data_IF_459924954434
#
_entry.id   IF_459924954434
#
_cell.length_a   1.000
_cell.length_b   1.000
_cell.length_c   1.000
_cell.angle_alpha   90.00
_cell.angle_beta   90.00
_cell.angle_gamma   90.00
#
_symmetry.space_group_name_H-M   'P 1'
#
loop_
_entity.id
_entity.type
_entity.pdbx_description
1 polymer ?
#
# COMPACT_ATOMS: atom_id res chain seq x y z
N UNK A 1 12.85 65.64 34.49
CA UNK A 1 12.25 63.92 34.40
C UNK A 1 12.23 63.70 32.63
N UNK A 2 13.02 62.34 32.50
CA UNK A 2 12.94 61.83 31.25
C UNK A 2 12.23 59.94 31.47
N UNK A 3 11.22 59.84 30.95
CA UNK A 3 10.30 58.56 31.09
C UNK A 3 10.90 57.97 29.72
N UNK A 4 12.11 57.41 29.75
CA UNK A 4 12.23 56.24 28.13
C UNK A 4 11.17 54.89 28.43
N UNK A 5 9.93 54.96 28.36
CA UNK A 5 9.76 53.46 28.26
C UNK A 5 10.17 52.86 26.94
N UNK A 6 10.92 51.91 27.32
CA UNK A 6 11.73 50.71 26.11
C UNK A 6 10.90 49.56 26.83
N UNK A 7 9.45 49.45 26.39
CA UNK A 7 8.98 48.45 26.27
C UNK A 7 9.65 47.11 25.42
N UNK A 8 11.03 46.59 25.10
CA UNK A 8 10.93 45.07 24.73
C UNK A 8 10.51 44.27 25.32
N UNK A 9 9.37 44.12 24.40
CA UNK A 9 8.07 43.08 24.77
C UNK A 9 8.97 41.65 23.97
N UNK A 10 8.65 40.55 24.70
CA UNK A 10 9.62 39.49 24.29
C UNK A 10 8.43 38.98 23.12
N UNK A 11 8.37 38.90 21.62
CA UNK A 11 7.22 37.71 21.58
C UNK A 11 7.75 36.35 20.74
N UNK A 12 6.84 35.20 21.34
CA UNK A 12 7.40 34.31 20.67
C UNK A 12 6.75 33.77 19.69
N UNK A 13 7.30 33.49 18.67
CA UNK A 13 6.82 33.11 17.57
C UNK A 13 6.90 32.37 16.39
N UNK A 14 5.92 30.94 16.73
CA UNK A 14 6.71 29.43 15.85
C UNK A 14 5.75 29.58 14.36
N UNK A 15 6.04 29.03 13.76
CA UNK A 15 5.34 28.97 12.31
C UNK A 15 5.81 27.62 11.39
N UNK A 16 5.08 27.57 10.82
CA UNK A 16 4.99 26.32 10.52
C UNK A 16 4.60 26.54 9.07
N UNK A 17 4.00 25.39 7.62
CA UNK A 17 3.27 25.44 6.40
C UNK A 17 1.97 25.07 6.79
N UNK A 18 1.11 26.03 7.01
CA UNK A 18 0.06 25.28 7.70
C UNK A 18 -1.18 25.49 6.85
N UNK A 19 -1.19 26.63 5.67
CA UNK A 19 -1.61 26.42 4.62
C UNK A 19 -1.68 25.21 3.42
N UNK A 20 0.06 24.31 3.49
CA UNK A 20 0.35 23.51 2.61
C UNK A 20 0.60 23.71 1.71
N UNK A 21 1.10 25.10 1.42
CA UNK A 21 1.75 25.67 0.00
C UNK A 21 3.38 25.12 -0.47
N UNK A 22 3.60 24.14 0.88
CA UNK A 22 5.16 24.19 0.37
C UNK A 22 6.33 25.47 1.20
N UNK A 23 6.10 26.39 1.92
CA UNK A 23 6.63 27.36 2.03
C UNK A 23 6.45 27.35 3.36
N UNK A 24 6.90 28.09 4.68
CA UNK A 24 6.52 29.06 5.79
C UNK A 24 6.83 30.08 5.57
N UNK A 25 4.99 30.90 5.87
CA UNK A 25 5.65 32.50 5.80
C UNK A 25 6.06 33.08 7.19
N UNK A 26 7.09 33.75 7.45
CA UNK A 26 7.93 34.07 8.00
C UNK A 26 7.29 35.61 8.43
N UNK A 27 7.36 36.18 7.07
CA UNK A 27 7.29 37.52 7.52
C UNK A 27 5.53 38.26 7.02
N UNK A 28 4.96 36.97 6.48
CA UNK A 28 2.96 37.73 6.29
C UNK A 28 2.14 36.51 7.11
N UNK A 29 0.86 36.37 7.14
CA UNK A 29 -0.19 36.18 7.98
C UNK A 29 -0.86 34.62 6.83
N UNK A 30 -0.14 34.43 6.01
CA UNK A 30 -0.88 33.12 5.18
C UNK A 30 -1.16 31.84 6.00
N UNK A 31 0.06 31.32 6.61
CA UNK A 31 -0.31 30.40 7.63
C UNK A 31 -0.79 30.68 8.50
N UNK A 32 -0.77 31.74 9.31
CA UNK A 32 -1.49 32.10 10.73
C UNK A 32 -3.26 31.83 10.69
N UNK A 33 -4.29 31.35 10.00
CA UNK A 33 -5.44 31.13 10.08
C UNK A 33 -5.16 29.82 9.98
N UNK A 34 -4.38 28.60 9.88
CA UNK A 34 -4.10 27.24 9.41
C UNK A 34 -3.33 26.95 11.15
N UNK A 35 -2.51 27.37 11.41
CA UNK A 35 -1.44 27.21 11.90
C UNK A 35 -2.07 26.20 13.58
N UNK A 36 -3.41 26.64 13.63
CA UNK A 36 -4.10 25.67 15.14
C UNK A 36 -4.88 24.86 14.64
N UNK A 37 -4.98 24.45 13.53
CA UNK A 37 -5.98 23.42 12.86
C UNK A 37 -5.41 22.07 12.94
N UNK A 38 -6.45 21.09 12.90
CA UNK A 38 -6.03 19.55 12.58
C UNK A 38 -7.03 19.22 10.98
N UNK A 39 -7.61 19.88 10.38
CA UNK A 39 -8.24 19.29 9.61
C UNK A 39 -7.42 19.19 8.22
N UNK A 40 -8.48 18.27 7.91
CA UNK A 40 -8.24 17.73 6.48
C UNK A 40 -7.41 18.64 5.39
N UNK A 41 -7.61 19.99 5.38
CA UNK A 41 -6.90 20.80 4.54
C UNK A 41 -6.66 22.49 5.45
N UNK A 42 -6.25 21.69 6.76
CA UNK A 42 -5.89 23.20 7.28
C UNK A 42 -4.37 22.93 8.39
N UNK A 43 -3.58 23.21 8.77
CA UNK A 43 -2.42 22.55 9.74
C UNK A 43 -1.42 21.67 9.15
N UNK A 44 -0.13 22.03 9.80
CA UNK A 44 1.19 21.88 9.21
C UNK A 44 0.87 20.03 9.01
N UNK A 45 1.95 19.30 8.00
CA UNK A 45 2.02 18.54 7.95
C UNK A 45 3.57 17.97 7.80
N UNK A 46 3.99 16.64 8.82
CA UNK A 46 5.23 16.32 8.97
C UNK A 46 5.22 14.88 8.38
N UNK A 47 6.23 14.12 7.78
CA UNK A 47 6.53 12.77 7.56
C UNK A 47 6.98 11.65 9.26
N UNK A 48 6.60 10.52 9.31
CA UNK A 48 7.10 9.91 9.83
C UNK A 48 8.72 9.42 9.25
N UNK A 49 9.51 9.34 9.79
CA UNK A 49 10.65 9.24 8.85
C UNK A 49 11.01 7.71 9.67
N UNK A 50 10.60 7.01 9.01
CA UNK A 50 10.80 5.30 8.90
C UNK A 50 11.57 4.81 8.10
N UNK A 51 12.42 5.66 7.23
CA UNK A 51 13.36 5.23 6.23
C UNK A 51 14.28 4.47 7.29
N UNK A 52 15.27 3.68 6.62
CA UNK A 52 16.77 3.11 6.63
C UNK A 52 18.10 4.02 6.35
N UNK A 53 18.38 4.81 6.32
CA UNK A 53 19.79 5.62 5.80
C UNK A 53 20.67 4.66 6.08
N UNK A 54 21.82 4.36 5.62
CA UNK A 54 22.80 3.53 5.60
C UNK A 54 22.73 2.15 6.15
N UNK A 55 21.02 1.65 6.00
CA UNK A 55 20.40 0.09 6.31
C UNK A 55 20.91 0.08 7.02
N UNK A 56 21.26 0.44 8.32
CA UNK A 56 21.40 0.32 10.21
C UNK A 56 20.51 -0.98 10.21
N UNK A 57 19.52 -0.75 9.87
CA UNK A 57 18.37 -1.77 10.83
C UNK A 57 18.50 -2.58 9.50
N UNK A 58 18.37 -2.82 8.03
CA UNK A 58 18.75 -4.17 7.50
C UNK A 58 19.25 -4.66 7.65
N UNK A 59 20.86 -4.12 8.09
CA UNK A 59 21.83 -5.34 8.55
C UNK A 59 21.90 -6.06 9.71
N UNK A 60 20.96 -5.73 10.73
CA UNK A 60 20.27 -6.38 11.81
C UNK A 60 19.68 -7.24 11.30
N UNK A 61 18.53 -7.02 10.57
CA UNK A 61 17.70 -8.06 9.28
C UNK A 61 18.48 -9.44 9.08
N UNK A 62 19.49 -9.05 8.74
CA UNK A 62 20.40 -9.81 7.92
C UNK A 62 21.65 -10.80 8.48
N UNK A 63 21.32 -10.69 9.99
CA UNK A 63 21.80 -11.51 11.19
C UNK A 63 21.08 -12.77 10.90
N UNK A 64 22.24 -14.05 11.68
CA UNK A 64 21.99 -15.34 11.76
C UNK A 64 20.49 -15.51 12.38
N UNK A 65 20.77 -14.49 13.44
CA UNK A 65 19.15 -14.32 14.30
C UNK A 65 18.84 -12.99 14.25
N UNK A 66 18.00 -13.00 13.36
CA UNK A 66 17.32 -10.98 12.96
C UNK A 66 16.85 -11.45 14.51
N UNK A 67 16.35 -9.52 14.88
CA UNK A 67 15.49 -9.22 15.46
C UNK A 67 14.02 -9.65 15.76
N UNK A 68 12.83 -9.81 16.43
CA UNK A 68 11.48 -9.70 15.67
C UNK A 68 10.82 -8.67 14.97
N UNK A 69 9.87 -9.07 13.99
CA UNK A 69 9.41 -7.83 13.20
C UNK A 69 8.74 -6.61 14.13
N UNK A 70 8.77 -6.61 14.95
CA UNK A 70 8.37 -5.42 16.26
C UNK A 70 9.44 -4.91 16.38
N UNK A 71 10.78 -5.25 16.60
CA UNK A 71 11.75 -4.78 16.65
C UNK A 71 12.31 -3.88 15.39
N UNK A 72 12.49 -4.69 14.08
CA UNK A 72 12.54 -3.93 13.41
C UNK A 72 11.87 -2.52 12.48
N UNK A 73 10.62 -3.01 12.52
CA UNK A 73 9.28 -2.03 12.60
C UNK A 73 10.01 -0.69 13.51
N UNK A 74 10.49 -0.89 14.39
CA UNK A 74 10.84 -0.14 15.29
C UNK A 74 12.30 0.58 15.14
N UNK A 75 13.24 0.07 14.08
CA UNK A 75 13.91 0.46 13.73
C UNK A 75 14.27 1.18 12.37
N UNK A 76 14.46 2.56 12.76
CA UNK A 76 14.49 3.47 11.62
C UNK A 76 15.28 4.79 11.71
N UNK A 77 15.41 5.47 11.05
CA UNK A 77 16.01 7.16 11.27
C UNK A 77 15.51 7.75 11.85
N UNK A 78 14.48 8.02 12.56
CA UNK A 78 13.66 8.33 13.87
C UNK A 78 13.74 7.54 15.37
N UNK A 79 14.08 6.24 14.94
CA UNK A 79 14.51 5.22 16.28
C UNK A 79 15.31 6.08 17.41
N UNK A 80 16.04 6.87 17.15
CA UNK A 80 16.79 7.47 18.24
C UNK A 80 16.69 9.08 18.24
N UNK A 81 17.58 9.66 18.46
CA UNK A 81 17.99 11.11 18.42
C UNK A 81 18.78 11.64 17.88
N UNK A 82 19.49 10.76 16.94
CA UNK A 82 20.77 11.21 15.92
C UNK A 82 19.80 11.20 14.85
N UNK A 83 20.43 12.73 14.04
CA UNK A 83 20.11 12.88 12.96
C UNK A 83 20.59 12.05 11.54
N UNK A 84 19.79 10.69 11.08
CA UNK A 84 20.31 9.95 10.30
C UNK A 84 20.17 10.17 8.86
N UNK A 85 19.62 10.91 8.53
CA UNK A 85 19.16 11.58 7.26
C UNK A 85 19.35 12.80 6.98
N UNK A 86 20.27 13.52 5.68
CA UNK A 86 20.16 14.57 5.75
C UNK A 86 19.02 15.88 5.68
N UNK A 87 17.80 15.62 6.14
CA UNK A 87 16.78 16.30 6.52
C UNK A 87 16.96 16.65 8.28
N UNK A 88 16.85 18.03 8.32
CA UNK A 88 17.02 18.48 9.66
C UNK A 88 15.72 17.76 10.75
N UNK A 89 16.36 17.22 11.54
CA UNK A 89 15.14 16.29 12.30
C UNK A 89 15.28 17.01 13.90
N UNK A 90 13.74 17.00 14.50
CA UNK A 90 13.76 17.73 16.17
C UNK A 90 14.12 16.78 17.21
N UNK A 91 14.19 17.20 18.21
CA UNK A 91 13.91 16.72 19.47
C UNK A 91 13.35 16.84 20.31
N UNK A 92 13.07 16.19 21.32
CA UNK A 92 11.96 16.13 21.84
C UNK A 92 11.54 17.69 22.96
N UNK A 93 12.87 18.29 23.46
CA UNK A 93 12.68 19.08 24.02
C UNK A 93 14.55 20.14 23.58
N UNK A 94 14.69 20.99 22.45
CA UNK A 94 15.56 22.04 22.45
C UNK A 94 15.94 23.13 22.98
N UNK A 95 17.01 23.26 24.49
CA UNK A 95 17.11 24.65 24.67
C UNK A 95 18.01 24.85 23.99
N UNK A 96 17.53 25.98 23.68
CA UNK A 96 18.90 27.30 22.48
C UNK A 96 18.97 28.32 23.33
N UNK A 97 20.50 28.60 23.47
CA UNK A 97 21.29 29.72 24.32
C UNK A 97 20.68 31.56 23.11
N UNK A 98 20.86 32.31 24.24
CA UNK A 98 19.97 33.69 23.34
C UNK A 98 20.58 34.30 22.49
N UNK A 99 21.86 34.13 21.87
CA UNK A 99 22.66 34.28 20.56
C UNK A 99 21.96 34.18 19.46
N UNK A 100 21.39 32.67 19.42
CA UNK A 100 20.73 32.07 18.19
C UNK A 100 19.34 31.86 18.66
N UNK A 101 18.57 32.44 19.77
CA UNK A 101 17.26 33.20 19.72
C UNK A 101 16.66 34.34 18.73
N UNK A 102 17.65 35.36 18.59
CA UNK A 102 17.77 36.87 17.96
C UNK A 102 17.74 36.36 16.60
N UNK A 103 18.26 35.43 16.32
CA UNK A 103 18.50 35.23 14.90
C UNK A 103 17.41 34.59 13.91
N UNK A 104 16.31 33.51 14.79
CA UNK A 104 15.61 32.77 14.45
C UNK A 104 15.93 31.14 14.42
N UNK A 105 15.36 29.97 15.00
CA UNK A 105 15.43 29.29 14.51
C UNK A 105 14.76 28.40 13.78
N UNK A 106 15.54 27.75 12.77
CA UNK A 106 15.03 26.73 11.91
C UNK A 106 14.87 25.21 12.48
N UNK A 107 13.85 24.11 12.39
CA UNK A 107 13.71 23.40 13.11
C UNK A 107 13.29 22.37 11.68
N UNK A 108 13.97 20.99 11.98
CA UNK A 108 13.18 19.98 11.64
C UNK A 108 12.37 19.25 11.72
N UNK A 109 11.25 18.41 11.53
CA UNK A 109 10.68 17.59 12.76
C UNK A 109 9.75 16.20 11.96
N UNK A 110 10.45 15.07 12.62
CA UNK A 110 10.34 13.62 12.31
C UNK A 110 9.25 12.54 13.00
N UNK A 111 8.16 12.33 12.58
CA UNK A 111 7.66 11.30 13.83
C UNK A 111 8.83 9.76 13.76
N UNK A 112 8.28 9.57 14.93
CA UNK A 112 8.72 8.32 15.13
C UNK A 112 8.13 7.09 14.49
N UNK A 113 6.93 7.12 14.60
CA UNK A 113 6.01 6.48 13.84
C UNK A 113 4.47 6.90 13.20
N UNK A 114 3.87 6.47 12.83
CA UNK A 114 2.68 6.58 12.20
C UNK A 114 1.47 6.48 12.73
N UNK A 115 0.52 6.74 11.96
CA UNK A 115 -0.99 6.60 13.28
C UNK A 115 -1.18 5.37 13.52
N UNK A 116 -1.27 4.96 14.51
CA UNK A 116 -2.14 3.58 14.83
C UNK A 116 -3.06 3.41 15.56
N UNK A 117 -3.98 2.17 15.45
CA UNK A 117 -5.05 2.16 15.96
C UNK A 117 -5.15 2.08 17.46
N UNK A 118 -6.04 2.25 18.10
CA UNK A 118 -5.65 3.02 20.02
C UNK A 118 -4.58 3.21 20.28
N UNK A 119 -3.23 3.71 19.28
CA UNK A 119 -2.21 4.36 19.73
C UNK A 119 -2.21 5.67 19.21
N UNK A 120 -0.60 6.43 18.93
CA UNK A 120 -1.12 7.93 18.87
C UNK A 120 -1.56 7.98 17.45
N UNK A 121 -2.52 9.02 17.26
CA UNK A 121 -3.32 9.36 16.34
C UNK A 121 -2.85 10.52 15.19
N UNK A 122 -1.56 10.53 15.74
CA UNK A 122 -1.16 11.25 14.52
C UNK A 122 -1.29 13.23 15.00
N UNK A 123 -1.31 13.56 15.34
CA UNK A 123 -1.69 15.14 16.04
C UNK A 123 -0.91 15.45 17.30
N UNK A 124 0.05 16.06 16.71
CA UNK A 124 0.81 16.87 17.64
C UNK A 124 0.95 18.27 17.94
N UNK A 125 1.37 19.23 18.87
CA UNK A 125 1.17 20.46 19.15
C UNK A 125 2.92 20.75 19.53
N UNK A 126 3.23 21.86 19.03
CA UNK A 126 4.67 22.28 19.40
C UNK A 126 4.43 23.41 20.19
N UNK A 127 4.70 24.00 21.01
CA UNK A 127 5.18 24.63 22.02
C UNK A 127 6.80 25.26 22.01
N UNK A 128 6.61 26.47 21.65
CA UNK A 128 7.43 27.44 21.64
C UNK A 128 7.62 28.62 22.82
N UNK A 129 8.09 28.80 23.46
CA UNK A 129 7.61 29.37 24.76
C UNK A 129 9.25 29.98 25.51
N UNK A 130 9.42 31.31 25.18
CA UNK A 130 10.33 32.29 25.61
C UNK A 130 10.62 32.61 26.98
N UNK A 131 11.59 32.50 27.64
CA UNK A 131 11.42 33.42 29.16
C UNK A 131 12.54 34.16 29.35
N UNK A 132 12.60 35.55 29.62
CA UNK A 132 13.90 35.99 30.08
C UNK A 132 13.22 37.02 31.41
N UNK A 133 14.30 36.99 32.36
CA UNK A 133 14.34 37.78 33.58
C UNK A 133 12.67 37.61 33.99
N UNK A 134 12.14 36.47 34.41
CA UNK A 134 10.65 36.37 34.95
C UNK A 134 9.82 36.69 34.08
N UNK A 135 10.01 37.28 33.40
CA UNK A 135 8.93 36.88 31.33
C UNK A 135 8.36 36.23 30.78
N UNK A 136 7.51 35.87 30.49
CA UNK A 136 6.95 34.53 29.47
C UNK A 136 6.27 35.05 27.99
N UNK A 137 6.60 34.41 27.12
CA UNK A 137 5.99 34.55 25.67
C UNK A 137 5.76 33.34 25.41
N UNK A 138 4.43 33.03 24.55
CA UNK A 138 4.28 31.46 24.15
C UNK A 138 3.41 31.43 22.89
N UNK A 139 3.99 30.67 22.13
CA UNK A 139 2.90 30.47 20.82
C UNK A 139 3.14 28.87 20.41
N UNK A 140 2.30 28.62 19.54
CA UNK A 140 1.84 27.30 19.12
C UNK A 140 1.50 26.86 17.65
N UNK A 141 1.96 25.66 17.70
CA UNK A 141 1.90 25.07 16.19
C UNK A 141 1.12 23.93 16.15
N UNK A 142 0.29 23.64 15.41
CA UNK A 142 -0.08 22.20 15.54
C UNK A 142 0.23 21.56 13.66
N UNK A 143 0.62 20.06 14.09
CA UNK A 143 1.35 19.25 12.76
C UNK A 143 0.65 17.95 13.17
N UNK A 144 0.40 17.31 12.06
CA UNK A 144 -0.12 16.01 11.74
C UNK A 144 0.53 15.37 10.75
N UNK A 145 1.11 14.38 11.17
CA UNK A 145 1.75 13.09 10.53
C UNK A 145 0.98 13.13 9.57
N UNK A 146 1.72 12.82 8.71
CA UNK A 146 1.39 11.90 6.91
C UNK A 146 1.04 11.02 7.11
N UNK A 147 -0.43 10.60 6.56
CA UNK A 147 -1.34 9.11 6.35
C UNK A 147 -0.33 8.50 5.35
N UNK A 148 -0.24 7.16 5.69
CA UNK A 148 0.04 6.03 4.74
C UNK A 148 -1.43 5.84 3.68
N UNK A 149 -0.75 6.18 2.64
CA UNK A 149 -1.78 5.57 1.56
C UNK A 149 -1.17 4.16 0.25
N UNK A 150 -1.72 3.50 -0.12
CA UNK A 150 -1.43 2.79 -0.62
C UNK A 150 -1.45 3.06 -2.34
N UNK A 151 -0.81 2.20 -3.31
CA UNK A 151 -0.81 3.32 -4.14
C UNK A 151 -2.07 2.43 -5.22
N UNK A 152 -2.76 2.54 -6.98
CA UNK A 152 -3.37 2.55 -7.34
C UNK A 152 -2.81 2.19 -8.65
N UNK A 153 -3.54 1.17 -9.65
CA UNK A 153 -2.95 0.98 -10.85
C UNK A 153 -2.90 2.03 -12.06
N UNK A 154 -3.00 3.33 -11.31
CA UNK A 154 -3.09 4.20 -12.47
C UNK A 154 -1.90 5.29 -11.91
N UNK A 155 -1.19 4.94 -11.11
CA UNK A 155 0.34 5.45 -10.82
C UNK A 155 1.15 4.76 -11.53
N UNK A 156 1.93 5.42 -11.94
CA UNK A 156 3.83 5.01 -12.68
C UNK A 156 4.00 3.77 -11.76
N UNK A 157 4.72 2.89 -12.68
CA UNK A 157 5.44 1.85 -12.18
C UNK A 157 6.78 2.60 -11.78
N UNK A 158 7.15 2.48 -10.67
CA UNK A 158 8.63 2.59 -10.12
C UNK A 158 9.63 1.72 -10.15
N UNK A 159 9.44 0.58 -9.77
CA UNK A 159 9.49 -1.05 -10.23
C UNK A 159 9.13 -1.68 -9.46
N UNK A 160 9.64 -3.07 -10.24
CA UNK A 160 8.66 -4.67 -10.34
C UNK A 160 9.27 -5.55 -9.05
N UNK A 161 8.34 -5.98 -7.99
CA UNK A 161 8.86 -6.96 -7.46
C UNK A 161 8.54 -8.13 -7.58
N UNK A 162 9.36 -9.56 -7.54
CA UNK A 162 8.91 -10.43 -7.49
C UNK A 162 9.75 -11.40 -6.44
N UNK A 163 9.54 -12.62 -6.53
CA UNK A 163 10.03 -14.06 -6.07
C UNK A 163 11.37 -14.78 -6.94
N UNK A 164 12.61 -14.89 -6.62
CA UNK A 164 13.09 -15.37 -7.54
C UNK A 164 13.21 -16.54 -7.63
N UNK A 165 12.13 -17.28 -7.01
CA UNK A 165 12.41 -19.24 -7.48
C UNK A 165 13.13 -19.57 -6.98
N UNK A 166 14.61 -19.33 -6.39
CA UNK A 166 15.86 -20.28 -6.39
C UNK A 166 15.91 -20.89 -5.15
N UNK A 167 14.52 -20.98 -4.11
CA UNK A 167 14.05 -21.30 -2.72
C UNK A 167 12.83 -21.70 -2.71
N UNK A 168 12.57 -22.72 -3.53
CA UNK A 168 10.71 -22.96 -3.50
C UNK A 168 10.67 -24.46 -3.85
N UNK A 169 9.92 -25.25 -3.27
CA UNK A 169 9.51 -26.09 -3.96
C UNK A 169 8.54 -26.20 -5.08
N UNK A 170 8.28 -25.27 -5.89
CA UNK A 170 7.57 -24.45 -7.23
C UNK A 170 8.65 -24.95 -8.31
N UNK A 171 8.55 -25.79 -9.09
CA UNK A 171 9.70 -26.04 -9.67
C UNK A 171 9.49 -25.23 -11.60
N UNK A 172 8.65 -24.34 -11.13
CA UNK A 172 8.06 -23.49 -12.74
C UNK A 172 8.76 -22.02 -12.12
N UNK A 173 8.53 -21.90 -10.77
CA UNK A 173 8.53 -20.18 -10.73
C UNK A 173 10.22 -20.13 -11.08
N UNK A 174 11.04 -20.56 -10.81
CA UNK A 174 12.33 -20.21 -11.91
C UNK A 174 12.49 -20.22 -12.99
N UNK A 175 11.32 -20.87 -13.52
CA UNK A 175 11.45 -20.44 -15.53
C UNK A 175 10.41 -19.36 -15.45
N UNK A 176 9.53 -18.94 -14.58
CA UNK A 176 8.78 -17.90 -15.47
C UNK A 176 9.36 -16.71 -15.05
N UNK A 177 10.09 -16.37 -13.60
CA UNK A 177 10.86 -15.49 -13.65
C UNK A 177 12.16 -15.29 -14.45
N UNK A 178 12.55 -16.05 -15.32
CA UNK A 178 13.66 -15.75 -16.04
C UNK A 178 12.85 -15.72 -17.27
N UNK A 179 11.52 -16.27 -18.09
CA UNK A 179 10.78 -15.62 -18.96
C UNK A 179 10.42 -14.34 -18.49
N UNK A 180 9.99 -14.18 -17.30
CA UNK A 180 9.53 -12.60 -17.13
C UNK A 180 10.43 -11.38 -17.54
N UNK A 181 11.65 -11.73 -17.07
CA UNK A 181 12.69 -11.12 -17.08
C UNK A 181 13.12 -10.62 -19.00
N UNK A 182 13.21 -12.16 -19.35
CA UNK A 182 13.46 -11.62 -20.69
C UNK A 182 12.42 -11.17 -21.57
N UNK A 183 10.91 -11.33 -20.85
CA UNK A 183 10.06 -10.25 -21.54
C UNK A 183 10.27 -9.10 -21.07
N UNK A 184 10.68 -8.34 -20.16
CA UNK A 184 10.57 -6.84 -19.41
C UNK A 184 11.61 -6.75 -20.71
N UNK A 185 12.90 -7.45 -21.12
CA UNK A 185 13.65 -6.48 -21.74
C UNK A 185 13.14 -6.52 -23.51
N UNK A 186 12.36 -7.42 -23.68
CA UNK A 186 11.89 -7.73 -25.31
C UNK A 186 11.03 -6.56 -25.18
N UNK A 187 10.01 -6.27 -24.42
CA UNK A 187 9.36 -4.82 -24.43
C UNK A 187 10.07 -3.65 -24.32
N UNK A 188 11.55 -3.72 -24.00
CA UNK A 188 12.16 -1.90 -23.13
C UNK A 188 11.14 -1.56 -22.25
N UNK A 189 10.65 -2.36 -20.86
CA UNK A 189 10.61 -1.82 -20.10
C UNK A 189 11.89 -1.43 -18.95
N UNK A 190 11.48 -0.04 -18.56
CA UNK A 190 12.71 0.26 -18.44
C UNK A 190 12.53 0.61 -16.62
N UNK A 191 11.77 -0.05 -15.88
CA UNK A 191 11.81 -0.07 -14.39
C UNK A 191 12.54 -1.41 -13.96
N UNK A 192 13.37 -1.22 -12.96
CA UNK A 192 14.15 -2.00 -12.35
C UNK A 192 12.85 -3.35 -11.45
N UNK A 193 13.80 -4.55 -12.18
CA UNK A 193 13.41 -5.70 -11.39
C UNK A 193 13.90 -6.47 -10.02
N UNK A 194 13.56 -6.45 -9.14
CA UNK A 194 13.66 -6.88 -7.80
C UNK A 194 13.28 -8.17 -7.71
N UNK A 195 13.92 -9.02 -7.16
CA UNK A 195 13.92 -10.46 -7.16
C UNK A 195 14.27 -11.24 -5.43
N UNK A 196 13.15 -11.46 -4.44
CA UNK A 196 13.16 -11.88 -3.43
C UNK A 196 13.26 -13.11 -3.46
N UNK A 197 14.79 -13.59 -2.54
CA UNK A 197 15.71 -14.79 -2.96
C UNK A 197 16.31 -15.73 -1.53
N UNK A 198 15.35 -14.99 -0.48
CA UNK A 198 15.80 -15.99 0.67
C UNK A 198 14.21 -16.69 1.90
N UNK A 199 13.03 -16.59 0.48
CA UNK A 199 12.06 -17.83 0.78
C UNK A 199 11.77 -18.35 -0.09
N UNK A 200 10.74 -19.47 0.29
CA UNK A 200 10.02 -20.38 -0.56
C UNK A 200 8.81 -19.79 -0.59
N UNK A 201 7.96 -19.18 -0.10
CA UNK A 201 7.25 -18.44 -0.63
C UNK A 201 7.27 -17.46 -1.88
N UNK A 202 6.14 -18.06 -2.97
CA UNK A 202 6.46 -17.51 -4.78
C UNK A 202 5.56 -16.31 -4.68
N UNK A 203 4.80 -15.83 -3.75
CA UNK A 203 3.41 -15.14 -3.47
C UNK A 203 4.37 -13.52 -3.26
N UNK A 204 4.89 -12.60 -3.98
CA UNK A 204 5.35 -11.74 -3.64
C UNK A 204 3.89 -10.63 -3.21
N UNK A 205 3.44 -10.47 -3.97
CA UNK A 205 1.74 -9.81 -3.86
C UNK A 205 1.15 -9.91 -2.26
N UNK A 206 1.12 -11.13 -1.49
CA UNK A 206 0.44 -11.33 -0.26
C UNK A 206 1.28 -11.11 0.56
N UNK A 207 2.97 -10.84 0.60
CA UNK A 207 3.25 -10.66 2.30
C UNK A 207 3.78 -9.04 2.34
N UNK A 208 3.16 -8.10 1.44
CA UNK A 208 3.53 -6.62 1.92
C UNK A 208 2.65 -6.13 0.56
N UNK A 209 2.45 -5.19 1.07
CA UNK A 209 1.51 -4.32 0.51
C UNK A 209 2.43 -2.50 -0.49
N UNK A 210 2.69 -2.41 -1.38
CA UNK A 210 3.65 -0.73 -1.64
C UNK A 210 2.54 0.04 -1.06
N UNK A 211 3.19 1.37 -0.24
CA UNK A 211 2.54 2.62 0.28
C UNK A 211 2.92 4.06 -0.30
N UNK A 212 3.23 4.98 0.48
CA UNK A 212 3.51 5.97 0.51
C UNK A 212 3.15 7.09 1.25
N UNK A 213 3.87 8.02 2.14
CA UNK A 213 3.14 9.48 2.91
C UNK A 213 3.93 9.89 1.87
N UNK A 214 3.22 11.83 2.08
CA UNK A 214 3.74 12.38 1.11
C UNK A 214 3.50 13.96 1.99
N UNK A 215 4.23 14.83 1.97
CA UNK A 215 4.29 16.50 2.61
C UNK A 215 4.74 17.64 1.50
N UNK A 216 3.87 18.58 1.27
CA UNK A 216 4.41 19.85 0.99
C UNK A 216 5.79 20.20 0.69
N UNK A 217 6.52 20.67 -0.14
CA UNK A 217 7.79 21.67 -0.27
C UNK A 217 7.70 21.95 -1.72
N UNK A 218 8.28 23.13 -1.52
CA UNK A 218 8.88 24.36 -2.80
C UNK A 218 9.10 23.61 -3.81
N UNK A 219 9.35 22.47 -4.08
CA UNK A 219 9.79 21.89 -5.58
C UNK A 219 8.72 20.97 -5.84
N UNK A 220 7.69 20.74 -5.25
CA UNK A 220 7.08 19.46 -5.10
C UNK A 220 6.77 19.01 -3.93
N UNK A 221 6.19 17.61 -3.76
CA UNK A 221 6.38 16.92 -2.59
C UNK A 221 7.16 15.74 -2.14
N UNK A 222 7.40 16.31 -0.62
CA UNK A 222 8.66 15.19 -0.51
C UNK A 222 7.71 14.30 0.03
N UNK A 223 8.41 12.40 -0.87
CA UNK A 223 7.26 11.08 -0.28
C UNK A 223 8.87 10.35 -0.21
N UNK A 224 7.61 9.95 1.11
CA UNK A 224 8.79 8.62 1.51
C UNK A 224 7.73 6.81 0.82
N UNK A 225 8.55 6.46 0.17
CA UNK A 225 7.87 4.78 0.00
C UNK A 225 7.60 3.72 1.13
N UNK A 226 6.93 2.94 1.43
CA UNK A 226 6.50 2.27 2.69
C UNK A 226 6.24 1.33 2.52
N UNK A 227 6.98 0.02 2.68
CA UNK A 227 6.66 -1.51 2.66
C UNK A 227 5.64 -1.81 4.17
N UNK A 228 3.95 -1.68 3.39
CA UNK A 228 2.91 -2.28 4.75
C UNK A 228 3.31 -4.06 4.73
N UNK A 229 4.19 -4.44 5.55
CA UNK A 229 4.29 -5.73 5.64
C UNK A 229 2.62 -6.43 5.97
N UNK A 230 2.69 -7.67 5.80
CA UNK A 230 1.62 -8.14 5.86
C UNK A 230 0.80 -8.41 7.45
N UNK A 231 -0.24 -8.46 8.16
CA UNK A 231 -0.30 -8.42 9.18
C UNK A 231 0.13 -10.40 9.68
N UNK A 232 0.31 -10.74 8.84
CA UNK A 232 0.97 -12.12 9.21
C UNK A 232 2.48 -12.69 9.70
N UNK A 233 2.48 -12.73 11.00
CA UNK A 233 3.97 -12.78 11.36
C UNK A 233 5.24 -13.47 11.36
N UNK A 234 3.98 -15.01 10.83
CA UNK A 234 4.61 -16.54 10.78
C UNK A 234 4.78 -16.50 9.49
N UNK A 235 4.47 -15.74 8.29
CA UNK A 235 4.61 -15.81 6.79
C UNK A 235 6.04 -15.05 6.67
N UNK A 236 7.05 -15.62 7.02
CA UNK A 236 8.18 -15.61 7.08
C UNK A 236 9.02 -14.71 5.45
N UNK A 237 8.52 -14.58 4.69
CA UNK A 237 8.76 -14.22 3.41
C UNK A 237 8.41 -12.78 3.55
N UNK A 238 7.19 -12.03 4.75
CA UNK A 238 7.53 -10.56 4.41
C UNK A 238 8.47 -9.95 5.37
N UNK A 239 9.16 -10.45 6.21
CA UNK A 239 10.16 -10.16 7.03
C UNK A 239 11.31 -9.48 5.67
N UNK A 240 11.50 -10.02 4.51
CA UNK A 240 12.40 -9.79 3.51
C UNK A 240 12.02 -7.86 3.25
N UNK A 241 11.16 -7.24 3.32
CA UNK A 241 10.74 -6.20 3.23
C UNK A 241 11.69 -5.06 5.14
N UNK A 242 12.00 -5.42 5.54
CA UNK A 242 12.86 -5.10 6.55
C UNK A 242 14.58 -5.31 5.86
N UNK A 243 14.83 -6.55 5.44
CA UNK A 243 16.30 -6.53 5.19
C UNK A 243 16.62 -6.21 3.73
N UNK A 244 15.21 -5.93 2.56
CA UNK A 244 15.98 -5.83 1.30
C UNK A 244 15.67 -4.63 0.97
N UNK A 245 14.08 -3.85 1.07
CA UNK A 245 13.53 -2.61 0.99
C UNK A 245 13.49 -1.44 1.59
N UNK A 246 13.49 -1.85 3.08
CA UNK A 246 13.76 -0.29 3.87
C UNK A 246 15.27 0.29 3.46
N UNK A 247 14.89 1.02 3.36
CA UNK A 247 16.29 2.02 3.09
C UNK A 247 16.24 3.64 3.20
N UNK A 248 17.36 4.60 2.39
CA UNK A 248 17.46 5.73 2.01
C UNK A 248 15.87 5.85 1.54
N UNK A 249 15.18 6.73 1.99
CA UNK A 249 13.31 7.22 1.33
C UNK A 249 12.34 6.28 0.63
N UNK A 250 12.61 5.11 2.13
CA UNK A 250 11.77 3.62 1.56
C UNK A 250 11.45 3.21 3.02
N UNK A 251 10.47 3.70 3.76
CA UNK A 251 10.30 2.84 5.58
C UNK A 251 9.62 1.66 4.79
N UNK A 252 9.53 0.94 6.46
CA UNK A 252 8.54 -0.31 6.43
C UNK A 252 7.99 -0.35 7.64
N UNK A 253 6.61 -0.76 7.69
CA UNK A 253 5.77 -1.07 8.95
C UNK A 253 5.35 -2.37 8.86
N UNK A 254 4.24 -2.76 9.93
CA UNK A 254 4.17 -3.68 10.05
C UNK A 254 3.08 -3.42 11.14
N UNK A 255 1.73 -3.99 10.96
CA UNK A 255 0.60 -4.11 11.90
C UNK A 255 0.46 -5.44 12.51
N UNK A 256 0.68 -5.64 13.84
CA UNK A 256 1.44 -7.10 14.43
C UNK A 256 -0.32 -7.73 15.13
N UNK A 257 -0.72 -8.13 14.19
CA UNK A 257 -2.27 -8.67 15.48
C UNK A 257 -2.89 -9.95 14.28
N UNK A 258 -2.49 -9.98 13.26
CA UNK A 258 -3.41 -11.17 12.01
C UNK A 258 -2.31 -12.87 12.35
N UNK A 259 -3.21 -13.33 11.96
CA UNK A 259 -2.93 -14.88 11.91
C UNK A 259 -2.74 -15.39 10.66
N UNK A 260 -2.12 -16.44 10.69
CA UNK A 260 -1.47 -16.86 9.07
C UNK A 260 -3.02 -17.37 8.48
N UNK A 261 -3.59 -16.82 7.46
CA UNK A 261 -4.77 -17.05 7.16
C UNK A 261 -4.90 -15.95 5.81
N UNK A 262 -5.70 -16.35 4.83
CA UNK A 262 -5.76 -15.62 3.23
C UNK A 262 -6.48 -14.26 3.45
N UNK A 263 -7.18 -14.24 4.49
CA UNK A 263 -7.72 -13.00 4.59
C UNK A 263 -7.32 -11.41 4.93
N UNK A 264 -5.64 -12.03 5.61
CA UNK A 264 -4.88 -11.19 6.02
C UNK A 264 -3.25 -11.03 4.97
N UNK A 265 -3.48 -11.85 3.27
CA UNK A 265 -3.01 -11.62 2.79
C UNK A 265 -2.94 -10.54 1.93
N UNK A 266 -2.04 -9.84 1.50
CA UNK A 266 -2.15 -8.45 0.63
C UNK A 266 -2.62 -8.59 -0.52
N UNK A 267 -2.57 -9.76 -1.07
CA UNK A 267 -3.80 -9.96 -2.58
C UNK A 267 -4.83 -9.37 -1.98
N UNK A 268 -5.15 -9.65 -0.93
CA UNK A 268 -7.24 -9.36 -0.56
C UNK A 268 -6.75 -7.85 0.07
N UNK A 269 -6.02 -6.72 -0.63
CA UNK A 269 -6.24 -5.51 -0.34
C UNK A 269 -5.29 -4.61 -1.66
N UNK A 270 -6.44 -4.05 -1.77
CA UNK A 270 -6.46 -3.18 -3.40
C UNK A 270 -6.89 -1.73 -2.82
N UNK A 271 -6.74 -1.03 -4.09
CA UNK A 271 -6.68 0.24 -3.83
C UNK A 271 -7.44 0.69 -4.89
N UNK A 272 -9.15 0.99 -4.70
CA UNK A 272 -10.07 1.85 -6.28
C UNK A 272 -9.58 3.18 -6.10
N UNK A 273 -9.36 3.95 -7.05
CA UNK A 273 -8.99 5.01 -7.39
C UNK A 273 -9.87 5.68 -7.53
N UNK A 274 -9.17 7.43 -7.11
CA UNK A 274 -9.77 8.14 -6.30
C UNK A 274 -11.80 8.44 -6.38
N UNK A 275 -12.17 8.24 -5.24
CA UNK A 275 -14.35 8.37 -5.66
C UNK A 275 -15.04 9.20 -3.92
N UNK A 276 -16.06 9.01 -3.64
CA UNK A 276 -16.61 9.27 -2.50
C UNK A 276 -17.95 8.44 -2.78
N UNK A 277 -17.66 8.59 -0.70
CA UNK A 277 -18.64 6.94 -0.53
C UNK A 277 -19.32 7.45 1.05
N UNK A 278 -20.35 5.96 1.33
CA UNK A 278 -20.82 6.01 2.92
C UNK A 278 -21.14 4.25 2.96
N UNK A 279 -20.95 3.63 4.02
CA UNK A 279 -20.65 2.59 4.61
C UNK A 279 -21.85 1.56 4.35
N UNK A 280 -20.97 -0.27 4.28
CA UNK A 280 -21.32 -1.15 4.99
C UNK A 280 -20.63 -2.24 5.39
N UNK A 281 -20.58 -3.35 6.57
CA UNK A 281 -20.01 -4.23 7.00
C UNK A 281 -19.89 -5.44 6.92
N UNK A 282 -18.71 -6.10 7.07
CA UNK A 282 -18.39 -7.48 6.41
C UNK A 282 -17.57 -8.10 7.66
N UNK A 283 -17.08 -9.08 7.14
CA UNK A 283 -15.50 -9.63 8.11
C UNK A 283 -14.32 -8.79 7.88
N UNK A 284 -14.01 -8.54 8.95
CA UNK A 284 -12.77 -7.40 8.95
C UNK A 284 -11.04 -8.66 9.07
N UNK A 285 -10.29 -8.08 7.84
CA UNK A 285 -9.01 -7.80 8.02
C UNK A 285 -8.20 -7.19 8.89
N UNK A 286 -7.66 -7.92 9.77
CA UNK A 286 -6.52 -7.17 10.43
C UNK A 286 -5.94 -5.87 10.23
N UNK A 287 -5.33 -5.96 9.35
CA UNK A 287 -4.88 -4.80 8.34
C UNK A 287 -6.18 -3.52 8.20
N UNK A 288 -7.56 -3.73 8.48
CA UNK A 288 -8.18 -3.28 8.27
C UNK A 288 -8.26 -1.64 9.30
N UNK A 289 -8.16 -2.03 10.83
CA UNK A 289 -7.91 -0.89 11.54
C UNK A 289 -6.85 0.06 11.47
N UNK A 290 -5.39 -0.39 11.09
CA UNK A 290 -4.62 -0.12 11.04
C UNK A 290 -4.49 1.30 9.32
N UNK A 291 -5.62 0.70 8.45
CA UNK A 291 -5.96 1.44 7.17
C UNK A 291 -7.08 2.52 7.75
N UNK A 292 -7.83 2.26 8.48
CA UNK A 292 -9.05 3.38 9.14
C UNK A 292 -8.06 4.10 9.82
N UNK A 293 -7.29 4.14 10.84
CA UNK A 293 -5.87 5.13 11.81
C UNK A 293 -5.69 5.89 10.36
N UNK A 294 -4.99 5.82 9.18
CA UNK A 294 -4.47 6.35 8.46
C UNK A 294 -6.33 7.74 8.08
N UNK A 295 -7.24 7.56 7.96
CA UNK A 295 -8.21 8.18 7.94
C UNK A 295 -8.34 9.07 6.32
N UNK A 296 -7.83 8.67 5.31
CA UNK A 296 -8.18 9.18 3.78
C UNK A 296 -8.58 8.05 3.24
N UNK A 297 -8.25 6.65 3.07
CA UNK A 297 -8.68 6.01 2.20
C UNK A 297 -9.48 4.97 2.77
N UNK A 298 -10.58 5.63 3.08
CA UNK A 298 -11.77 4.96 4.00
C UNK A 298 -11.78 3.53 3.24
N UNK A 299 -10.99 2.39 3.89
CA UNK A 299 -11.41 0.87 2.95
C UNK A 299 -13.10 0.24 3.13
N UNK A 300 -13.27 0.10 1.79
CA UNK A 300 -14.54 -0.74 1.46
C UNK A 300 -14.04 -2.07 1.36
N UNK A 301 -15.11 -3.13 2.17
CA UNK A 301 -14.91 -4.12 2.09
C UNK A 301 -16.22 -4.66 1.49
N UNK A 302 -15.62 -6.37 0.82
CA UNK A 302 -16.30 -6.96 -0.35
C UNK A 302 -16.56 -8.50 0.00
N UNK A 303 -17.43 -8.89 -0.24
CA UNK A 303 -17.68 -10.38 -0.19
C UNK A 303 -15.99 -11.12 -1.67
N UNK A 304 -15.80 -11.79 -0.67
CA UNK A 304 -14.56 -12.40 -1.45
C UNK A 304 -14.77 -13.86 -1.04
N UNK A 305 -15.69 -14.77 0.10
CA UNK A 305 -14.82 -15.63 0.92
C UNK A 305 -15.72 -16.58 -0.25
N UNK A 306 -16.57 -16.66 -1.13
CA UNK A 306 -16.79 -17.81 -2.12
C UNK A 306 -15.66 -18.36 -3.13
N UNK A 307 -14.40 -17.33 -3.21
CA UNK A 307 -13.69 -18.05 -3.93
C UNK A 307 -12.49 -18.67 -3.10
N UNK A 308 -11.62 -19.60 -3.63
CA UNK A 308 -11.17 -20.87 -2.72
C UNK A 308 -9.81 -20.43 -1.89
N UNK A 309 -8.97 -19.20 -2.53
CA UNK A 309 -7.91 -18.42 -1.78
C UNK A 309 -8.77 -17.27 -1.43
N UNK A 310 -9.14 -16.24 -1.71
CA UNK A 310 -10.55 -15.51 -1.09
C UNK A 310 -9.54 -13.98 -1.24
N UNK A 311 -8.73 -13.76 -2.28
CA UNK A 311 -8.69 -12.39 -2.51
C UNK A 311 -9.27 -11.83 -3.25
N UNK A 312 -9.09 -10.26 -3.28
CA UNK A 312 -9.96 -9.63 -4.28
C UNK A 312 -9.29 -9.19 -6.07
N UNK A 313 -7.89 -9.69 -5.62
CA UNK A 313 -7.44 -9.72 -6.91
C UNK A 313 -7.56 -10.78 -7.92
N UNK A 314 -8.39 -11.90 -7.46
CA UNK A 314 -8.70 -12.82 -8.36
C UNK A 314 -9.77 -12.57 -8.87
N UNK A 315 -10.17 -11.34 -8.64
CA UNK A 315 -11.92 -11.31 -9.88
C UNK A 315 -11.87 -9.39 -10.26
N UNK A 316 -10.89 -8.82 -9.79
CA UNK A 316 -11.17 -7.46 -9.86
C UNK A 316 -9.39 -6.37 -10.28
N UNK A 317 -9.35 -5.80 -11.29
CA UNK A 317 -8.47 -5.32 -11.53
C UNK A 317 -9.08 -3.61 -11.41
N UNK A 318 -8.04 -2.98 -11.76
CA UNK A 318 -8.22 -1.62 -12.08
C UNK A 318 -6.90 -1.02 -13.24
N UNK A 319 -7.45 -0.37 -14.45
CA UNK A 319 -6.56 -0.18 -15.41
C UNK A 319 -6.51 1.37 -15.69
N UNK A 320 -5.52 1.81 -15.97
CA UNK A 320 -5.67 3.46 -17.17
C UNK A 320 -6.92 3.16 -18.67
N UNK A 321 -7.28 4.21 -18.47
CA UNK A 321 -8.61 4.10 -19.95
C UNK A 321 -8.20 5.51 -20.27
N UNK A 322 -8.56 6.11 -21.59
CA UNK A 322 -8.86 7.05 -22.22
C UNK A 322 -10.73 7.13 -22.04
N UNK A 323 -10.82 7.85 -20.78
CA UNK A 323 -12.11 7.84 -20.65
C UNK A 323 -12.31 9.34 -19.46
N UNK A 324 -13.51 9.79 -18.94
CA UNK A 324 -13.73 10.48 -18.19
C UNK A 324 -13.09 10.32 -16.40
N UNK A 325 -13.11 9.08 -16.54
CA UNK A 325 -12.61 8.34 -15.10
C UNK A 325 -10.59 8.33 -14.81
N UNK A 326 -10.07 8.39 -16.65
CA UNK A 326 -9.25 8.08 -16.39
C UNK A 326 -8.60 6.42 -16.14
N UNK A 327 -9.72 5.69 -15.88
CA UNK A 327 -9.34 4.07 -15.90
C UNK A 327 -10.52 3.27 -16.29
N UNK A 328 -10.65 2.15 -15.88
CA UNK A 328 -11.77 1.38 -16.20
C UNK A 328 -11.69 -0.05 -15.31
N UNK A 329 -13.12 -0.34 -14.78
CA UNK A 329 -12.87 -1.35 -13.82
C UNK A 329 -12.86 -3.29 -14.54
N UNK A 330 -11.70 -3.82 -14.60
CA UNK A 330 -11.48 -5.17 -15.07
C UNK A 330 -12.24 -6.06 -14.23
N UNK A 331 -13.17 -7.08 -14.81
CA UNK A 331 -14.13 -8.29 -13.91
C UNK A 331 -13.91 -9.16 -15.00
N UNK A 332 -13.92 -10.63 -14.24
CA UNK A 332 -13.93 -11.89 -15.11
C UNK A 332 -15.78 -12.17 -15.53
N UNK A 333 -15.89 -12.44 -16.61
CA UNK A 333 -17.59 -12.75 -16.99
C UNK A 333 -17.01 -14.56 -17.22
N UNK A 334 -17.71 -15.17 -16.30
CA UNK A 334 -17.79 -16.22 -16.35
C UNK A 334 -18.89 -16.94 -17.29
N UNK A 335 -19.98 -16.13 -17.85
CA UNK A 335 -20.80 -16.52 -18.48
C UNK A 335 -20.68 -16.13 -20.44
N UNK A 336 -20.11 -15.19 -20.16
CA UNK A 336 -18.85 -14.79 -21.83
C UNK A 336 -18.01 -15.85 -21.79
N UNK A 337 -17.73 -16.34 -21.33
CA UNK A 337 -16.36 -17.48 -21.44
C UNK A 337 -16.77 -18.72 -22.02
N UNK A 338 -18.30 -19.19 -21.08
CA UNK A 338 -19.16 -20.07 -21.87
C UNK A 338 -19.47 -19.86 -22.93
N UNK A 339 -20.00 -18.92 -23.14
CA UNK A 339 -20.61 -18.24 -24.53
C UNK A 339 -19.65 -18.29 -25.75
N UNK A 340 -18.43 -18.00 -25.57
CA UNK A 340 -16.92 -18.10 -26.45
C UNK A 340 -17.67 -19.96 -26.53
N UNK A 341 -17.41 -20.79 -25.37
CA UNK A 341 -17.24 -22.19 -25.72
C UNK A 341 -18.36 -22.79 -26.93
N UNK A 342 -19.52 -21.95 -26.65
CA UNK A 342 -20.61 -22.83 -26.74
C UNK A 342 -21.11 -21.68 -28.75
N UNK A 343 -20.39 -20.86 -28.64
CA UNK A 343 -20.23 -20.42 -30.13
C UNK A 343 -19.30 -21.61 -30.43
N UNK A 344 -18.08 -21.95 -30.23
CA UNK A 344 -17.46 -22.59 -30.96
C UNK A 344 -17.69 -24.01 -31.57
N UNK A 345 -18.37 -24.64 -30.14
CA UNK A 345 -19.18 -25.72 -30.46
C UNK A 345 -20.02 -25.84 -31.36
N UNK A 346 -21.32 -24.56 -31.50
CA UNK A 346 -22.23 -24.14 -32.75
C UNK A 346 -21.35 -24.23 -34.34
N UNK A 347 -19.93 -23.71 -34.25
CA UNK A 347 -19.43 -23.68 -35.45
C UNK A 347 -18.85 -24.73 -35.51
N UNK A 348 -18.98 -26.20 -35.08
CA UNK A 348 -18.14 -27.72 -35.72
C UNK A 348 -17.07 -27.13 -34.88
N UNK A 349 -16.87 -26.83 -33.55
CA UNK A 349 -14.97 -27.36 -32.86
C UNK A 349 -15.79 -27.89 -31.53
N UNK A 350 -16.87 -28.30 -31.54
CA UNK A 350 -16.90 -29.41 -30.21
C UNK A 350 -15.95 -30.25 -30.02
N UNK A 351 -15.33 -30.88 -30.76
CA UNK A 351 -14.12 -32.19 -30.69
C UNK A 351 -12.48 -31.51 -30.81
N UNK A 352 -12.60 -30.29 -30.39
CA UNK A 352 -11.33 -29.39 -30.17
C UNK A 352 -11.30 -29.79 -28.35
N UNK A 353 -10.05 -29.62 -28.46
CA UNK A 353 -9.55 -29.68 -26.63
C UNK A 353 -10.09 -28.26 -26.08
N UNK A 354 -10.64 -28.34 -24.73
CA UNK A 354 -11.24 -26.95 -24.18
C UNK A 354 -9.84 -26.14 -23.33
N UNK A 355 -9.05 -27.46 -23.50
CA UNK A 355 -7.54 -26.68 -23.08
C UNK A 355 -6.25 -26.82 -23.78
N UNK A 356 -5.78 -25.33 -23.91
CA UNK A 356 -4.40 -25.33 -24.91
C UNK A 356 -3.20 -25.43 -24.64
N UNK A 357 -3.20 -26.08 -23.17
CA UNK A 357 -2.19 -26.36 -22.84
C UNK A 357 -2.13 -27.75 -22.97
N UNK A 358 -0.34 -28.50 -23.30
CA UNK A 358 -0.06 -29.85 -23.55
C UNK A 358 -0.04 -30.67 -22.48
N UNK A 359 -0.57 -32.22 -22.29
CA UNK A 359 -0.31 -32.73 -21.16
C UNK A 359 1.39 -33.14 -21.01
N UNK A 360 1.70 -32.01 -21.60
CA UNK A 360 3.46 -32.23 -20.65
C UNK A 360 3.83 -31.39 -19.19
N UNK A 361 2.58 -31.05 -18.60
CA UNK A 361 3.12 -30.52 -16.95
C UNK A 361 3.24 -32.08 -16.54
N UNK A 362 3.22 -33.17 -17.03
CA UNK A 362 3.73 -34.39 -16.13
C UNK A 362 4.64 -33.47 -14.93
N UNK A 363 4.66 -33.08 -13.99
CA UNK A 363 5.57 -32.49 -12.92
C UNK A 363 5.39 -31.56 -12.00
N UNK A 364 3.99 -32.13 -11.42
CA UNK A 364 3.98 -31.87 -9.93
C UNK A 364 3.15 -33.11 -9.42
N UNK A 365 4.21 -34.22 -8.62
CA UNK A 365 2.85 -34.80 -7.84
C UNK A 365 2.19 -34.68 -6.93
N UNK A 366 2.42 -33.25 -6.30
CA UNK A 366 1.40 -32.46 -5.42
C UNK A 366 0.41 -31.06 -6.38
N UNK A 367 -0.36 -30.87 -5.64
CA UNK A 367 -1.29 -29.90 -6.28
C UNK A 367 0.02 -28.97 -6.47
N UNK A 368 0.02 -27.65 -7.35
CA UNK A 368 0.75 -26.12 -7.85
C UNK A 368 0.61 -25.63 -6.70
N UNK A 369 -0.11 -25.66 -5.73
CA UNK A 369 -0.96 -24.42 -5.25
C UNK A 369 -1.08 -25.37 -3.50
N UNK A 370 -0.48 -26.47 -3.52
CA UNK A 370 -0.73 -27.32 -2.17
C UNK A 370 -1.94 -27.60 -1.92
N UNK A 371 -3.25 -27.53 -2.60
CA UNK A 371 -4.49 -27.84 -2.17
C UNK A 371 -5.03 -29.17 -2.30
N UNK A 372 -5.97 -29.46 -1.16
CA UNK A 372 -5.47 -31.08 -1.27
C UNK A 372 -6.61 -31.88 -3.03
N UNK A 373 -7.57 -30.51 -3.26
CA UNK A 373 -8.12 -31.03 -4.59
C UNK A 373 -7.61 -30.21 -5.92
N UNK A 374 -6.26 -28.82 -5.86
CA UNK A 374 -6.15 -28.75 -7.26
C UNK A 374 -5.79 -29.83 -7.80
N UNK A 375 -5.55 -29.31 -9.63
CA UNK A 375 -5.40 -30.36 -10.22
C UNK A 375 -4.23 -30.67 -10.81
N UNK A 376 -3.90 -32.32 -10.81
CA UNK A 376 -3.12 -32.66 -11.10
C UNK A 376 -2.50 -32.87 -12.51
N UNK A 377 -2.73 -31.66 -13.17
CA UNK A 377 -2.29 -31.96 -14.43
C UNK A 377 -3.88 -31.32 -15.32
N UNK A 378 -3.59 -31.00 -16.63
CA UNK A 378 -4.51 -30.18 -17.60
C UNK A 378 -5.80 -31.38 -17.85
N UNK A 379 -6.65 -30.85 -17.65
CA UNK A 379 -7.77 -32.01 -17.81
C UNK A 379 -7.98 -32.25 -19.66
N UNK A 380 -7.75 -33.44 -20.15
CA UNK A 380 -8.41 -33.60 -21.67
C UNK A 380 -9.57 -33.26 -21.93
N UNK A 381 -10.29 -32.62 -21.72
CA UNK A 381 -11.75 -32.69 -22.06
C UNK A 381 -11.77 -31.60 -23.14
N UNK A 382 -12.75 -32.56 -24.27
CA UNK A 382 -13.23 -32.20 -25.32
C UNK A 382 -14.00 -30.08 -25.00
N UNK A 383 -14.27 -29.54 -26.08
CA UNK A 383 -15.51 -28.30 -25.66
C UNK A 383 -16.79 -29.20 -25.59
N UNK A 384 -16.82 -30.15 -26.13
CA UNK A 384 -18.52 -31.03 -25.90
C UNK A 384 -18.23 -31.37 -24.46
N UNK A 385 -17.61 -32.16 -24.28
CA UNK A 385 -17.35 -32.66 -22.95
C UNK A 385 -17.50 -31.84 -21.79
N UNK A 386 -16.80 -30.62 -21.78
CA UNK A 386 -16.50 -30.01 -20.74
C UNK A 386 -18.08 -29.36 -20.36
N UNK A 387 -19.04 -28.72 -21.43
CA UNK A 387 -20.33 -27.85 -21.88
C UNK A 387 -21.40 -29.02 -21.26
N UNK A 388 -20.93 -30.13 -21.53
CA UNK A 388 -22.07 -30.90 -20.63
C UNK A 388 -21.62 -31.30 -19.04
N UNK A 389 -20.82 -30.40 -18.68
CA UNK A 389 -20.42 -30.63 -17.16
C UNK A 389 -22.05 -29.67 -16.49
N UNK A 390 -23.00 -29.90 -15.91
CA UNK A 390 -23.99 -29.16 -15.16
C UNK A 390 -23.13 -28.56 -14.09
N UNK A 391 -22.48 -29.20 -13.28
CA UNK A 391 -21.85 -28.78 -12.20
C UNK A 391 -21.16 -27.22 -12.51
N UNK A 392 -20.17 -27.52 -13.31
CA UNK A 392 -19.41 -26.65 -14.09
C UNK A 392 -20.28 -25.35 -14.30
N UNK A 393 -20.89 -25.39 -15.07
CA UNK A 393 -22.42 -24.31 -15.80
C UNK A 393 -23.00 -23.66 -14.74
N UNK A 394 -23.02 -24.66 -13.51
CA UNK A 394 -24.00 -24.11 -12.64
C UNK A 394 -23.01 -23.31 -11.85
N UNK A 395 -21.83 -23.82 -11.27
CA UNK A 395 -20.56 -22.90 -10.46
C UNK A 395 -20.22 -21.74 -11.12
N UNK A 396 -20.67 -21.75 -12.55
CA UNK A 396 -20.14 -20.24 -13.50
C UNK A 396 -21.30 -19.21 -13.29
N UNK A 397 -22.52 -19.74 -13.34
CA UNK A 397 -23.31 -19.07 -13.32
C UNK A 397 -23.84 -18.30 -11.63
N UNK A 398 -23.08 -18.87 -10.44
CA UNK A 398 -23.27 -18.36 -8.96
C UNK A 398 -22.06 -17.84 -9.21
N UNK A 399 -21.35 -18.02 -9.66
CA UNK A 399 -19.75 -17.41 -9.99
C UNK A 399 -20.18 -15.90 -9.96
N UNK A 400 -20.90 -15.73 -11.33
CA UNK A 400 -21.29 -14.38 -12.27
C UNK A 400 -22.40 -13.24 -11.53
N UNK A 401 -22.91 -14.13 -10.69
CA UNK A 401 -23.94 -13.52 -9.82
C UNK A 401 -23.02 -12.67 -8.38
N UNK A 402 -22.16 -13.73 -7.73
CA UNK A 402 -21.14 -13.16 -6.58
C UNK A 402 -20.32 -11.90 -8.04
N UNK A 403 -19.71 -11.67 -8.87
CA UNK A 403 -19.03 -10.69 -9.35
C UNK A 403 -19.83 -9.61 -9.90
N UNK A 404 -21.21 -9.99 -9.78
CA UNK A 404 -22.01 -8.77 -10.31
C UNK A 404 -22.82 -8.27 -8.77
N UNK A 405 -22.68 -8.56 -8.05
CA UNK A 405 -23.06 -7.93 -6.58
C UNK A 405 -21.95 -7.50 -5.80
N UNK A 406 -20.45 -7.82 -6.61
CA UNK A 406 -19.77 -6.63 -5.78
C UNK A 406 -19.48 -5.65 -6.84
N UNK A 407 -19.64 -5.92 -8.02
CA UNK A 407 -19.22 -4.84 -9.19
C UNK A 407 -20.64 -4.08 -8.53
N UNK A 408 -22.20 -3.93 -8.67
CA UNK A 408 -22.77 -3.45 -8.21
C UNK A 408 -22.89 -2.26 -6.96
N UNK A 409 -22.08 -3.14 -5.76
CA UNK A 409 -21.76 -2.26 -4.75
C UNK A 409 -20.28 -1.21 -5.35
N UNK A 410 -19.13 -1.95 -5.89
CA UNK A 410 -18.23 -0.89 -6.30
C UNK A 410 -19.01 0.46 -7.24
N UNK A 411 -19.70 0.17 -8.24
CA UNK A 411 -20.34 0.76 -8.67
C UNK A 411 -21.38 2.30 -8.22
N UNK A 412 -22.15 1.63 -7.06
CA UNK A 412 -22.76 2.40 -6.16
C UNK A 412 -22.11 3.00 -5.03
N UNK A 413 -20.76 2.78 -5.28
CA UNK A 413 -20.11 3.26 -4.14
C UNK A 413 -18.80 4.44 -4.72
N UNK A 414 -18.67 4.52 -6.07
CA UNK A 414 -17.54 4.99 -6.63
C UNK A 414 -18.54 5.86 -8.06
N UNK A 415 -19.83 5.76 -7.99
CA UNK A 415 -20.66 6.37 -9.21
C UNK A 415 -20.28 5.73 -10.34
N UNK A 416 -19.33 4.91 -10.48
CA UNK A 416 -19.20 3.84 -12.31
C UNK A 416 -20.55 4.01 -12.57
N UNK A 417 -20.44 4.05 -14.10
CA UNK A 417 -22.25 3.71 -15.07
C UNK A 417 -21.62 2.86 -15.98
N UNK A 418 -21.83 1.98 -16.53
CA UNK A 418 -21.82 0.45 -17.07
C UNK A 418 -20.94 0.79 -18.41
N UNK A 419 -21.52 2.03 -18.97
CA UNK A 419 -21.39 2.11 -20.66
C UNK A 419 -19.94 2.50 -20.89
N UNK A 420 -19.08 2.68 -20.06
CA UNK A 420 -17.75 3.36 -20.11
C UNK A 420 -16.48 2.73 -19.83
N UNK A 421 -16.90 2.33 -18.89
CA UNK A 421 -16.21 1.97 -17.33
C UNK A 421 -15.93 0.86 -16.34
N UNK A 422 -16.58 -0.32 -17.13
CA UNK A 422 -16.18 -1.99 -17.09
C UNK A 422 -16.22 -2.47 -17.92
N UNK A 423 -15.23 -3.39 -18.04
CA UNK A 423 -14.34 -4.13 -18.98
C UNK A 423 -14.93 -5.60 -18.64
N UNK A 424 -15.41 -6.44 -19.19
CA UNK A 424 -15.78 -7.83 -18.56
C UNK A 424 -14.69 -8.78 -19.51
N UNK A 425 -13.66 -8.84 -18.97
CA UNK A 425 -12.85 -10.31 -19.68
C UNK A 425 -13.80 -11.59 -19.20
N UNK A 426 -13.52 -11.96 -20.87
CA UNK A 426 -14.62 -13.53 -20.61
C UNK A 426 -13.36 -14.65 -20.45
N UNK A 427 -13.99 -15.06 -19.57
CA UNK A 427 -13.56 -16.07 -18.97
C UNK A 427 -14.43 -17.38 -18.03
N UNK A 428 -14.23 -18.01 -17.94
CA UNK A 428 -14.83 -19.28 -17.31
C UNK A 428 -14.35 -20.01 -16.65
N UNK A 429 -14.69 -20.14 -15.15
CA UNK A 429 -13.77 -20.81 -14.29
C UNK A 429 -14.16 -22.08 -14.74
N UNK A 430 -13.00 -22.60 -15.02
CA UNK A 430 -12.37 -23.93 -15.45
C UNK A 430 -12.08 -24.93 -14.20
N UNK A 431 -12.60 -25.61 -13.82
CA UNK A 431 -12.62 -26.06 -12.09
C UNK A 431 -11.73 -27.16 -12.16
#
# INVERSE_FOLDING_TARGET
MHWLLSLLQILADIRADSNRDGRVDLDGDIDIPHKLNHLDHAGAIFLANISDTDRRCSKLALNDSPPSNEKLAACNDASDNIQHSPHPSAYETVSVEDATLQQGLNLGIDARDTRRPGGWDGRVTVHFTVHDRGKMSADSVKLRVAPILTYHHSHSVHQILTTAGNNTFNLFQAKFVSTFDAALAEMNVNSPLFKFNASDDIWAQDFFEPGYMSMPSPDGPVTLQIMIHSTQDSRVAGHQVFKYLQAAGTGAVQHLEGARDEVNSMGNLETIPPHSFKGKKYKKPYILEYLQAQEIQDPLLVDVDWLAVGHIDEMLQFLPANNSLGWVMLVPDPQEGLAILRHAQSAGHGKTGAFSRQNDTEGNPSDLFGIPWGLRGVPSYTIDELLLQNELIEANANFSERIKATVDVLKCKTGIKDADNTVYLRFSALG
#
